data_IF_009777967785
#
_entry.id   IF_009777967785
#
_cell.length_a   1.000
_cell.length_b   1.000
_cell.length_c   1.000
_cell.angle_alpha   90.00
_cell.angle_beta   90.00
_cell.angle_gamma   90.00
#
_symmetry.space_group_name_H-M   'P 1'
#
loop_
_entity.id
_entity.type
_entity.pdbx_description
1 polymer ?
#
# COMPACT_ATOMS: atom_id res chain seq x y z
N UNK A 1 -17.31 -0.35 6.19
CA UNK A 1 -16.60 -0.05 4.74
C UNK A 1 -15.05 -0.32 5.80
N UNK A 2 -15.05 1.04 6.47
CA UNK A 2 -13.55 1.52 6.84
C UNK A 2 -13.12 1.14 8.00
N UNK A 3 -13.33 -0.45 8.78
CA UNK A 3 -12.74 -1.44 9.48
C UNK A 3 -12.04 -2.32 8.42
N UNK A 4 -12.59 -2.55 7.44
CA UNK A 4 -12.66 -3.32 6.25
C UNK A 4 -10.97 -2.99 5.82
N UNK A 5 -10.67 -1.82 5.06
CA UNK A 5 -9.76 -0.86 4.38
C UNK A 5 -8.65 -1.11 5.28
N UNK A 6 -9.23 -0.89 6.89
CA UNK A 6 -7.64 -0.93 7.54
C UNK A 6 -7.35 -2.36 7.95
N UNK A 7 -8.26 -3.35 8.20
CA UNK A 7 -7.68 -4.90 8.56
C UNK A 7 -7.15 -5.64 7.07
N UNK A 8 -7.65 -5.27 5.75
CA UNK A 8 -6.64 -5.37 4.53
C UNK A 8 -5.28 -4.99 4.83
N UNK A 9 -5.44 -3.63 4.60
CA UNK A 9 -3.72 -3.02 5.15
C UNK A 9 -2.81 -3.64 6.56
N UNK A 10 -3.78 -3.97 7.39
CA UNK A 10 -2.66 -4.83 8.88
C UNK A 10 -2.77 -6.99 7.92
N UNK A 11 -3.02 -7.22 7.14
CA UNK A 11 -3.43 -8.36 6.48
C UNK A 11 -1.77 -8.30 5.56
N UNK A 12 -2.10 -7.17 4.56
CA UNK A 12 -1.00 -6.92 3.63
C UNK A 12 0.70 -6.92 4.39
N UNK A 13 -0.10 -5.37 5.11
CA UNK A 13 2.08 -5.76 6.32
C UNK A 13 2.39 -6.70 6.63
N UNK A 14 1.54 -7.89 7.03
CA UNK A 14 2.03 -8.95 7.86
C UNK A 14 2.24 -10.12 6.54
N UNK A 15 2.19 -10.01 5.01
CA UNK A 15 2.20 -11.07 4.19
C UNK A 15 3.98 -10.71 3.65
N UNK A 16 4.88 -9.68 3.78
CA UNK A 16 6.32 -9.83 3.95
C UNK A 16 6.67 -10.32 5.53
N UNK A 17 6.06 -10.29 7.10
CA UNK A 17 6.47 -11.20 8.17
C UNK A 17 6.50 -12.77 7.72
N UNK A 18 5.52 -13.25 7.44
CA UNK A 18 4.98 -14.68 7.13
C UNK A 18 5.94 -15.10 6.29
N UNK A 19 6.18 -14.37 5.16
CA UNK A 19 6.81 -14.16 4.00
C UNK A 19 8.45 -14.80 4.55
N UNK A 20 9.51 -14.17 5.07
CA UNK A 20 10.50 -14.36 6.05
C UNK A 20 10.64 -15.41 6.77
N UNK A 21 9.46 -16.01 7.67
CA UNK A 21 9.35 -17.31 8.28
C UNK A 21 9.37 -18.50 7.44
N UNK A 22 8.97 -18.16 6.04
CA UNK A 22 8.92 -19.77 5.22
C UNK A 22 10.51 -19.62 4.14
N UNK A 23 10.63 -18.65 3.68
CA UNK A 23 11.80 -18.41 2.99
C UNK A 23 12.83 -16.90 2.98
N UNK A 24 14.48 -17.54 3.37
CA UNK A 24 15.04 -15.99 2.78
C UNK A 24 15.19 -15.83 1.58
N UNK A 25 14.08 -15.20 0.80
CA UNK A 25 14.44 -15.04 -0.42
C UNK A 25 13.37 -13.39 0.16
N UNK A 26 12.70 -13.42 1.12
CA UNK A 26 12.06 -12.13 1.40
C UNK A 26 13.51 -11.54 2.40
N UNK A 27 13.55 -10.18 2.50
CA UNK A 27 15.01 -10.17 3.75
C UNK A 27 14.39 -8.67 3.87
N UNK A 28 13.32 -7.92 4.66
CA UNK A 28 13.08 -6.61 5.19
C UNK A 28 13.49 -6.53 6.13
N UNK A 29 13.98 -5.20 6.81
CA UNK A 29 14.54 -5.00 7.79
C UNK A 29 13.06 -4.38 8.60
N UNK A 30 13.69 -3.01 9.53
CA UNK A 30 12.28 -2.45 10.20
C UNK A 30 12.17 -1.38 9.68
N UNK A 31 13.10 -0.86 8.68
CA UNK A 31 12.83 0.34 7.79
C UNK A 31 11.81 -0.17 6.73
N UNK A 32 11.84 -1.02 6.13
CA UNK A 32 10.98 -1.41 4.56
C UNK A 32 9.66 -1.85 5.88
N UNK A 33 9.40 -2.45 6.72
CA UNK A 33 8.25 -2.03 7.47
C UNK A 33 7.45 -1.02 7.81
N UNK A 34 8.70 -0.30 8.59
CA UNK A 34 7.57 1.32 8.54
C UNK A 34 7.45 1.96 6.90
N UNK A 35 8.39 1.61 6.23
CA UNK A 35 8.12 2.60 4.70
C UNK A 35 6.85 2.03 4.11
N UNK A 36 7.11 0.64 4.57
CA UNK A 36 5.62 0.08 3.46
C UNK A 36 4.41 0.27 4.64
N UNK A 37 4.13 0.45 5.43
CA UNK A 37 3.16 0.64 6.54
C UNK A 37 2.66 2.28 6.73
N UNK A 38 3.63 2.92 6.69
CA UNK A 38 3.73 4.33 6.23
C UNK A 38 3.36 4.36 5.00
N UNK A 39 3.18 3.75 3.99
CA UNK A 39 2.51 3.50 2.18
C UNK A 39 1.30 3.33 2.49
N UNK A 40 0.79 2.42 3.43
CA UNK A 40 -0.52 1.40 3.32
C UNK A 40 -1.31 2.48 4.16
N UNK A 41 -1.33 3.59 5.41
CA UNK A 41 -1.56 4.11 6.08
C UNK A 41 -2.03 5.63 5.62
N UNK A 42 -1.32 5.85 4.24
CA UNK A 42 -1.31 7.07 3.15
C UNK A 42 -2.49 6.60 2.55
N UNK A 43 -2.32 5.48 1.85
CA UNK A 43 -3.49 5.12 0.62
C UNK A 43 -4.96 4.84 1.49
N UNK A 44 -4.86 4.11 2.53
CA UNK A 44 -5.92 4.05 3.62
C UNK A 44 -6.77 5.20 4.02
N UNK A 45 -6.11 6.72 4.22
CA UNK A 45 -6.32 8.24 4.30
C UNK A 45 -6.80 8.66 3.24
N UNK A 46 -6.08 8.26 1.86
CA UNK A 46 -6.50 9.01 0.84
C UNK A 46 -7.54 8.36 0.38
N UNK A 47 -8.10 6.94 0.26
CA UNK A 47 -9.05 6.28 0.01
C UNK A 47 -10.02 6.71 0.50
N UNK A 48 -10.62 7.20 2.14
CA UNK A 48 -11.34 7.43 2.94
C UNK A 48 -11.38 8.68 2.51
N UNK A 49 -10.43 9.81 2.59
CA UNK A 49 -11.00 10.88 2.21
C UNK A 49 -11.82 11.15 0.66
N UNK A 50 -11.65 10.42 -0.56
CA UNK A 50 -11.80 10.00 -1.44
C UNK A 50 -13.44 9.74 -1.47
N UNK A 51 -13.82 8.85 -0.50
CA UNK A 51 -14.86 8.28 0.15
C UNK A 51 -15.79 9.23 0.69
N UNK A 52 -15.09 10.32 1.48
CA UNK A 52 -16.26 11.46 1.93
C UNK A 52 -16.28 12.92 1.16
N UNK A 53 -15.27 12.75 0.18
CA UNK A 53 -15.21 14.20 -0.36
C UNK A 53 -16.30 13.60 -2.21
N UNK A 54 -16.93 12.00 -2.17
CA UNK A 54 -17.36 11.83 -3.37
C UNK A 54 -18.19 10.74 -3.13
N UNK A 55 -19.65 11.25 -3.58
CA UNK A 55 -20.65 9.67 -3.38
C UNK A 55 -21.32 9.34 -4.59
N UNK A 56 -20.21 9.41 -5.60
CA UNK A 56 -20.50 9.24 -7.31
C UNK A 56 -19.89 7.73 -6.98
N UNK A 57 -20.51 6.55 -7.21
CA UNK A 57 -19.46 5.19 -7.85
C UNK A 57 -18.56 5.50 -8.77
N UNK A 58 -19.05 5.96 -10.05
CA UNK A 58 -17.66 5.71 -10.94
C UNK A 58 -16.58 6.78 -10.43
N UNK A 59 -16.57 7.77 -9.91
CA UNK A 59 -15.28 8.48 -9.12
C UNK A 59 -14.43 7.76 -8.43
N UNK A 60 -15.50 6.88 -7.53
CA UNK A 60 -14.59 6.01 -6.40
C UNK A 60 -14.22 5.14 -7.15
N UNK A 61 -14.22 4.45 -7.78
CA UNK A 61 -13.82 3.49 -8.71
C UNK A 61 -12.59 3.82 -9.25
N UNK A 62 -12.29 4.80 -10.27
CA UNK A 62 -11.56 5.58 -10.76
C UNK A 62 -10.32 6.34 -9.66
N UNK A 63 -10.96 6.81 -8.86
CA UNK A 63 -10.14 7.02 -7.63
C UNK A 63 -9.43 5.95 -6.94
N UNK A 64 -9.83 5.15 -6.81
CA UNK A 64 -9.44 4.04 -6.32
C UNK A 64 -8.11 3.22 -6.72
N UNK A 65 -8.61 3.44 -8.19
CA UNK A 65 -7.61 2.56 -9.57
C UNK A 65 -6.33 3.52 -9.09
N UNK A 66 -6.82 4.69 -9.01
CA UNK A 66 -5.66 5.74 -9.10
C UNK A 66 -4.79 5.80 -7.96
N UNK A 67 -5.33 5.21 -6.81
CA UNK A 67 -4.78 5.21 -5.21
C UNK A 67 -3.83 4.05 -5.45
N UNK A 68 -4.71 2.86 -5.91
CA UNK A 68 -3.57 2.04 -6.24
C UNK A 68 -2.64 1.60 -6.99
N UNK A 69 -2.99 2.25 -8.06
CA UNK A 69 -1.46 2.22 -8.93
C UNK A 69 -0.31 2.77 -8.77
N UNK A 70 -0.36 4.35 -7.96
CA UNK A 70 0.05 4.86 -7.17
C UNK A 70 0.89 3.91 -6.11
N UNK A 71 0.22 3.56 -5.33
CA UNK A 71 0.54 2.75 -4.17
C UNK A 71 1.76 1.91 -4.75
N UNK A 72 1.35 1.17 -5.88
CA UNK A 72 2.04 0.09 -6.59
C UNK A 72 3.42 0.85 -6.95
N UNK A 73 3.64 1.73 -7.92
CA UNK A 73 4.37 2.60 -8.35
C UNK A 73 5.33 2.82 -7.54
N UNK A 74 4.88 3.78 -6.63
CA UNK A 74 5.77 4.30 -5.57
C UNK A 74 6.45 3.01 -4.68
N UNK A 75 6.02 1.67 -4.55
CA UNK A 75 6.60 0.67 -3.64
C UNK A 75 7.40 0.03 -4.89
N UNK A 76 6.87 -0.28 -6.35
CA UNK A 76 8.03 -1.01 -7.11
C UNK A 76 9.22 0.08 -6.84
N UNK A 77 9.04 1.17 -7.32
CA UNK A 77 10.44 2.40 -6.98
C UNK A 77 11.58 2.14 -6.22
N UNK A 78 10.44 2.09 -4.56
CA UNK A 78 11.49 1.78 -3.72
C UNK A 78 12.17 0.40 -3.25
N UNK A 79 11.15 -0.42 -3.76
CA UNK A 79 11.90 -2.00 -3.55
C UNK A 79 12.85 -2.38 -4.68
N UNK A 80 12.80 -1.93 -5.86
CA UNK A 80 13.13 -2.81 -7.40
C UNK A 80 13.92 -1.72 -7.38
N UNK A 81 13.80 -0.25 -7.49
CA UNK A 81 14.91 1.23 -7.92
C UNK A 81 14.31 1.09 -9.56
N UNK A 82 13.11 0.91 -9.95
CA UNK A 82 12.97 0.95 -11.60
C UNK A 82 13.60 2.14 -12.32
N UNK A 83 13.76 3.12 -11.40
CA UNK A 83 14.33 4.53 -12.26
C UNK A 83 15.74 4.99 -12.05
N UNK A 84 16.06 4.34 -11.31
CA UNK A 84 17.76 3.72 -11.20
C UNK A 84 18.04 4.78 -10.91
N UNK A 85 19.71 5.25 -11.01
CA UNK A 85 20.49 6.64 -9.86
C UNK A 85 20.73 7.58 -10.99
N UNK A 86 19.89 8.62 -11.12
CA UNK A 86 20.23 9.45 -11.91
C UNK A 86 21.43 10.19 -11.71
#
# INVERSE_FOLDING_TARGET
MRHLVWFVAAVVLLVPAAAMQITNEVRWDTADFVIFGGMLIAACLAFEAMTALTNRARYRIAGGLAIVATFFVVWLELAVGIMGPG
#
